data_IF_575459738359
#
_entry.id   IF_575459738359
#
_cell.length_a   1.000
_cell.length_b   1.000
_cell.length_c   1.000
_cell.angle_alpha   90.00
_cell.angle_beta   90.00
_cell.angle_gamma   90.00
#
_symmetry.space_group_name_H-M   'P 1'
#
loop_
_entity.id
_entity.type
_entity.pdbx_description
1 polymer ?
#
# COMPACT_ATOMS: atom_id res chain seq x y z
N UNK A 1 2.71 -19.18 -9.16
CA UNK A 1 2.47 -17.43 -9.42
C UNK A 1 1.75 -16.71 -8.75
N UNK A 2 0.60 -16.92 -8.23
CA UNK A 2 -0.13 -15.95 -7.19
C UNK A 2 0.53 -15.35 -6.42
N UNK A 3 1.60 -15.95 -5.43
CA UNK A 3 2.34 -15.56 -4.07
C UNK A 3 3.84 -15.34 -4.80
N UNK A 4 4.54 -15.56 -5.88
CA UNK A 4 5.52 -14.97 -6.19
C UNK A 4 5.38 -13.70 -6.92
N UNK A 5 4.29 -13.83 -7.89
CA UNK A 5 3.74 -11.95 -8.80
C UNK A 5 2.68 -11.33 -8.00
N UNK A 6 1.85 -11.95 -7.82
CA UNK A 6 0.59 -11.13 -7.48
C UNK A 6 0.79 -11.07 -6.26
N UNK A 7 1.12 -11.88 -5.12
CA UNK A 7 1.53 -10.58 -3.58
C UNK A 7 2.80 -9.46 -3.84
N UNK A 8 3.84 -9.85 -4.18
CA UNK A 8 4.42 -8.37 -4.12
C UNK A 8 3.47 -7.18 -5.45
N UNK A 9 3.26 -7.40 -6.09
CA UNK A 9 2.08 -6.55 -6.94
C UNK A 9 1.38 -6.05 -6.31
N UNK A 10 -0.02 -6.44 -5.51
CA UNK A 10 -0.62 -6.10 -4.53
C UNK A 10 -0.18 -5.37 -3.77
N UNK A 11 0.56 -5.44 -2.70
CA UNK A 11 2.03 -5.02 -1.93
C UNK A 11 2.31 -3.30 -2.92
N UNK A 12 2.92 -3.74 -3.53
CA UNK A 12 3.45 -2.01 -4.51
C UNK A 12 2.34 -1.35 -4.85
N UNK A 13 0.86 -1.83 -5.36
CA UNK A 13 0.01 -1.17 -5.70
C UNK A 13 -0.64 -0.47 -4.03
N UNK A 14 -0.63 -1.12 -2.97
CA UNK A 14 -1.11 -0.72 -1.91
C UNK A 14 0.18 0.36 -1.12
N UNK A 15 1.24 0.31 -1.59
CA UNK A 15 2.26 1.83 -1.22
C UNK A 15 2.44 2.58 -2.25
N UNK A 16 2.17 2.11 -3.10
CA UNK A 16 2.07 3.59 -4.36
C UNK A 16 0.83 3.96 -3.82
N UNK A 17 -0.80 4.01 -3.55
CA UNK A 17 -1.57 4.71 -3.06
C UNK A 17 -0.84 5.63 -1.90
N UNK A 18 -0.34 5.35 -0.89
CA UNK A 18 0.30 6.20 -0.28
C UNK A 18 0.92 7.49 -0.59
N UNK A 19 1.43 7.00 -1.46
CA UNK A 19 2.66 7.67 -2.19
C UNK A 19 1.76 8.60 -3.17
N UNK A 20 0.94 8.32 -4.33
CA UNK A 20 0.13 9.15 -4.65
C UNK A 20 -0.93 10.22 -4.00
N UNK A 21 -1.27 9.89 -2.58
CA UNK A 21 -2.30 10.83 -2.00
C UNK A 21 -0.96 11.87 -1.21
N UNK A 22 0.26 11.13 -0.93
CA UNK A 22 1.20 12.13 -0.22
C UNK A 22 1.85 13.33 -1.34
N UNK A 23 1.67 13.23 -2.86
CA UNK A 23 2.04 13.89 -3.54
C UNK A 23 0.80 14.99 -3.84
N UNK A 24 -0.34 14.21 -3.83
CA UNK A 24 -1.46 15.57 -4.16
C UNK A 24 -1.63 16.35 -3.34
N UNK A 25 -1.19 15.93 -2.02
CA UNK A 25 -1.77 16.94 -0.37
C UNK A 25 0.14 18.14 -0.34
N UNK A 26 0.90 17.25 -0.78
CA UNK A 26 2.78 18.41 -0.65
C UNK A 26 2.53 18.65 -1.91
N UNK A 27 3.41 20.30 -1.84
CA UNK A 27 4.35 20.45 -2.96
C UNK A 27 5.48 19.89 -2.98
N UNK A 28 6.07 19.76 -1.93
CA UNK A 28 7.70 19.77 -1.63
C UNK A 28 7.78 18.16 -1.40
N UNK A 29 8.83 17.47 -1.21
CA UNK A 29 9.36 16.24 -0.70
C UNK A 29 9.32 15.23 -1.84
N UNK A 30 9.60 13.86 -1.25
CA UNK A 30 9.21 12.83 -2.09
C UNK A 30 8.79 11.75 -1.17
N UNK A 31 8.36 10.56 -2.26
CA UNK A 31 7.57 9.40 -1.43
C UNK A 31 8.74 8.28 -1.81
N UNK A 32 8.95 7.42 -1.31
CA UNK A 32 10.08 6.40 -1.35
C UNK A 32 9.07 5.42 -1.43
N UNK A 33 9.11 4.11 -1.97
CA UNK A 33 8.12 3.37 -2.17
C UNK A 33 9.03 2.05 -2.34
N UNK A 34 9.24 1.08 -0.96
CA UNK A 34 10.24 0.32 -0.83
C UNK A 34 9.46 -1.29 -1.05
N UNK A 35 9.96 -2.20 -1.46
CA UNK A 35 9.72 -3.43 -1.23
C UNK A 35 10.54 -4.39 -1.11
N UNK A 36 10.69 -5.35 -0.13
CA UNK A 36 11.11 -6.20 0.90
C UNK A 36 12.53 -5.44 1.71
N UNK A 37 13.15 -4.60 1.19
CA UNK A 37 14.29 -4.04 1.83
C UNK A 37 14.52 -2.58 1.83
N UNK A 38 13.93 -2.04 3.28
CA UNK A 38 13.79 -0.81 3.59
C UNK A 38 14.96 0.04 3.92
N UNK A 39 16.42 -0.99 3.66
CA UNK A 39 17.65 0.20 3.97
C UNK A 39 17.90 1.18 2.96
N UNK A 40 18.19 2.35 3.56
CA UNK A 40 19.05 3.77 2.64
C UNK A 40 20.01 2.74 1.85
N UNK A 41 20.59 1.90 1.92
CA UNK A 41 21.42 1.08 0.92
C UNK A 41 20.73 0.44 -0.19
N UNK A 42 19.29 0.53 -0.26
CA UNK A 42 18.23 0.00 -1.42
C UNK A 42 18.75 1.48 -2.76
N UNK A 43 18.84 0.77 -3.70
CA UNK A 43 19.24 1.97 -4.48
C UNK A 43 18.05 1.80 -5.70
N UNK A 44 17.47 2.97 -5.50
CA UNK A 44 16.35 3.20 -6.85
C UNK A 44 16.64 2.58 -7.81
N UNK A 45 15.60 1.68 -8.10
CA UNK A 45 14.99 1.30 -9.58
C UNK A 45 14.86 2.18 -10.65
N UNK A 46 13.44 2.96 -10.51
CA UNK A 46 13.43 3.88 -11.13
C UNK A 46 12.32 5.29 -10.29
N UNK A 47 11.90 6.26 -10.87
CA UNK A 47 11.28 6.98 -10.37
C UNK A 47 9.83 7.70 -11.39
N UNK A 48 9.18 8.13 -10.72
CA UNK A 48 8.01 8.97 -11.54
C UNK A 48 7.59 10.18 -10.81
N UNK A 49 8.05 11.16 -11.45
CA UNK A 49 8.11 12.44 -10.36
C UNK A 49 9.07 12.34 -9.00
N UNK A 50 7.74 12.56 -8.26
CA UNK A 50 8.27 12.78 -6.65
C UNK A 50 8.10 11.55 -6.22
N UNK A 51 7.60 10.58 -7.17
CA UNK A 51 7.25 8.95 -6.06
C UNK A 51 8.85 8.17 -6.48
N UNK A 52 9.53 7.46 -5.39
CA UNK A 52 10.81 6.74 -6.16
C UNK A 52 10.45 6.17 -5.69
N UNK A 53 10.66 4.89 -6.98
CA UNK A 53 10.61 2.99 -6.31
C UNK A 53 11.74 2.45 -6.64
N UNK A 54 11.93 1.43 -4.67
CA UNK A 54 13.14 1.07 -4.49
C UNK A 54 12.66 -0.63 -4.22
N UNK A 55 13.00 -1.22 -5.77
CA UNK A 55 12.19 -2.57 -5.79
C UNK A 55 13.27 -3.66 -5.32
N UNK A 56 12.99 -4.59 -4.11
CA UNK A 56 13.58 -5.83 -4.24
C UNK A 56 12.40 -6.57 -4.02
N UNK A 57 12.55 -7.70 -4.77
CA UNK A 57 10.95 -8.70 -5.38
C UNK A 57 10.85 -9.53 -3.49
N UNK A 58 9.65 -9.06 -3.23
CA UNK A 58 9.11 -9.37 -1.64
C UNK A 58 7.37 -9.34 -1.24
N UNK A 59 7.25 -9.64 -0.34
CA UNK A 59 5.81 -10.03 -0.07
C UNK A 59 5.70 -8.66 0.99
N UNK A 60 6.60 -7.79 1.48
CA UNK A 60 6.40 -6.74 2.46
C UNK A 60 6.95 -5.09 1.85
N UNK A 61 5.66 -4.63 1.99
CA UNK A 61 6.36 -2.86 1.50
C UNK A 61 6.12 -2.31 3.13
N UNK A 62 6.72 -1.12 2.06
CA UNK A 62 6.73 0.80 3.21
C UNK A 62 6.50 1.82 2.14
N UNK A 63 5.79 2.53 2.50
CA UNK A 63 6.12 3.66 2.34
C UNK A 63 6.66 4.95 3.00
N UNK A 64 7.76 5.55 2.75
CA UNK A 64 8.59 6.48 3.49
C UNK A 64 8.23 7.88 2.75
N UNK A 65 8.37 8.67 3.88
CA UNK A 65 8.78 10.43 3.06
C UNK A 65 9.30 11.08 3.47
N UNK A 66 10.21 11.65 2.25
CA UNK A 66 11.44 12.53 3.02
C UNK A 66 10.61 13.93 2.62
N UNK A 67 10.90 14.95 3.95
CA UNK A 67 10.82 16.02 4.23
C UNK A 67 9.08 16.61 4.10
N UNK A 68 8.13 15.66 4.88
CA UNK A 68 6.72 15.81 4.89
C UNK A 68 6.43 16.85 5.63
N UNK A 69 6.79 18.13 5.13
CA UNK A 69 5.92 19.52 5.75
C UNK A 69 4.71 19.74 5.29
N UNK A 70 4.28 21.02 6.34
CA UNK A 70 3.02 21.54 5.29
C UNK A 70 1.44 20.80 5.42
N UNK A 71 1.78 19.23 5.38
CA UNK A 71 0.29 18.55 6.04
C UNK A 71 -0.63 19.03 6.84
N UNK A 72 -1.57 19.25 7.32
CA UNK A 72 -3.12 19.14 7.48
C UNK A 72 -3.37 17.78 8.52
N UNK A 73 -3.86 17.39 9.50
CA UNK A 73 -4.03 16.28 9.89
C UNK A 73 -4.79 15.61 9.28
N UNK A 74 -6.26 15.72 8.48
CA UNK A 74 -7.20 15.58 7.34
C UNK A 74 -5.90 15.26 6.49
N UNK A 75 -5.15 15.76 5.99
CA UNK A 75 -4.11 15.52 5.19
C UNK A 75 -3.26 14.49 4.97
N UNK A 76 -2.63 14.16 6.17
CA UNK A 76 -1.78 12.94 6.85
C UNK A 76 -2.89 12.16 6.48
N UNK A 77 -3.85 11.58 7.60
CA UNK A 77 -5.16 10.85 8.03
C UNK A 77 -4.67 10.27 6.15
N UNK A 78 -5.73 10.95 5.14
CA UNK A 78 -5.65 10.99 3.53
C UNK A 78 -4.43 10.32 3.20
N UNK A 79 -3.40 10.52 3.29
CA UNK A 79 -2.02 10.49 2.83
C UNK A 79 -2.05 8.72 3.92
N UNK A 80 -2.31 8.70 4.59
CA UNK A 80 -2.15 7.39 5.58
C UNK A 80 -3.77 6.39 4.69
N UNK A 81 -4.61 6.94 4.77
CA UNK A 81 -5.87 5.89 3.96
C UNK A 81 -5.53 5.77 2.23
N UNK A 82 -4.00 6.40 1.61
CA UNK A 82 -4.23 6.06 0.17
C UNK A 82 -3.75 4.96 -0.06
N UNK A 83 -3.36 3.75 0.55
CA UNK A 83 -2.73 2.84 0.43
C UNK A 83 -4.21 1.84 0.37
N UNK A 84 -5.14 1.82 1.34
CA UNK A 84 -6.10 0.83 1.30
C UNK A 84 -6.99 1.63 0.26
N UNK A 85 -7.38 3.20 -0.02
CA UNK A 85 -8.32 3.44 -0.94
C UNK A 85 -7.44 2.67 -2.51
N UNK A 86 -6.36 2.90 -2.98
CA UNK A 86 -5.92 2.38 -4.12
C UNK A 86 -6.15 0.64 -4.43
N UNK A 87 -5.79 0.51 -3.05
CA UNK A 87 -6.25 -1.30 -3.16
C UNK A 87 -7.97 -1.78 -2.86
N UNK A 88 -8.43 -1.02 -2.46
CA UNK A 88 -9.82 -0.92 -3.05
C UNK A 88 -10.70 -0.73 -4.30
N UNK A 89 -9.92 0.03 -4.46
CA UNK A 89 -10.21 0.66 -6.45
C UNK A 89 -9.57 -0.77 -7.15
N UNK A 90 -8.78 -1.16 -6.65
CA UNK A 90 -7.75 -2.08 -7.52
C UNK A 90 -8.83 -3.52 -7.42
N UNK A 91 -9.41 -3.79 -5.87
CA UNK A 91 -10.04 -4.92 -5.49
C UNK A 91 -11.60 -5.08 -6.53
N UNK A 92 -12.06 -3.71 -6.85
CA UNK A 92 -13.29 -3.50 -7.64
C UNK A 92 -12.52 -3.94 -8.99
N UNK A 93 -11.55 -3.40 -9.26
CA UNK A 93 -11.44 -3.91 -10.60
C UNK A 93 -11.08 -5.53 -11.06
N UNK A 94 -10.44 -6.07 -9.67
CA UNK A 94 -10.44 -7.94 -9.73
C UNK A 94 -11.74 -8.08 -9.42
N UNK A 95 -12.49 -7.89 -8.65
CA UNK A 95 -13.73 -7.91 -8.50
C UNK A 95 -14.91 -8.68 -9.91
N UNK A 96 -14.34 -7.39 -10.72
CA UNK A 96 -15.17 -7.57 -12.19
C UNK A 96 -14.46 -8.39 -12.91
N UNK A 97 -13.37 -8.87 -12.94
CA UNK A 97 -12.47 -9.46 -13.80
C UNK A 97 -12.93 -11.06 -13.30
N UNK A 98 -12.86 -11.00 -11.84
CA UNK A 98 -13.49 -12.34 -11.05
C UNK A 98 -14.96 -13.19 -11.46
N UNK A 99 -15.83 -12.08 -11.54
CA UNK A 99 -17.07 -12.51 -11.61
C UNK A 99 -17.19 -12.98 -13.52
N UNK A 100 -16.67 -12.38 -14.46
CA UNK A 100 -16.67 -12.50 -15.60
C UNK A 100 -15.94 -13.74 -16.28
N UNK A 101 -14.80 -13.93 -15.53
CA UNK A 101 -14.02 -15.23 -16.13
C UNK A 101 -13.61 -14.48 -17.60
N UNK A 102 -13.26 -13.46 -18.10
CA UNK A 102 -13.39 -13.40 -19.24
C UNK A 102 -11.90 -14.10 -19.99
N UNK A 103 -11.12 -14.68 -18.97
CA UNK A 103 -10.03 -15.55 -19.76
C UNK A 103 -9.73 -16.78 -19.63
N UNK A 104 -8.39 -17.24 -19.99
CA UNK A 104 -8.60 -18.96 -19.74
C UNK A 104 -8.25 -19.23 -17.90
N UNK A 105 -8.53 -20.51 -18.00
CA UNK A 105 -8.49 -21.29 -16.64
C UNK A 105 -7.20 -20.89 -15.84
N UNK A 106 -6.17 -20.71 -16.16
CA UNK A 106 -4.97 -20.31 -15.58
C UNK A 106 -4.78 -18.78 -15.01
N UNK A 107 -5.27 -17.72 -16.30
CA UNK A 107 -5.24 -16.53 -15.65
C UNK A 107 -6.35 -16.22 -14.55
N UNK A 108 -7.48 -16.71 -14.83
CA UNK A 108 -8.90 -16.69 -14.12
C UNK A 108 -8.63 -16.93 -12.83
N UNK A 109 -7.53 -17.97 -12.35
CA UNK A 109 -7.08 -18.60 -10.97
C UNK A 109 -6.43 -17.69 -10.83
N UNK A 110 -5.65 -16.87 -11.51
CA UNK A 110 -4.43 -16.13 -10.97
C UNK A 110 -5.26 -14.64 -10.41
N UNK A 111 -6.32 -14.37 -11.53
CA UNK A 111 -6.68 -13.23 -10.54
C UNK A 111 -7.75 -13.22 -9.77
N UNK A 112 -8.46 -13.85 -9.06
CA UNK A 112 -9.50 -14.85 -8.22
C UNK A 112 -8.29 -15.06 -7.42
N UNK A 113 -6.77 -15.64 -6.95
CA UNK A 113 -6.29 -15.27 -6.21
C UNK A 113 -5.62 -14.09 -5.34
N UNK A 114 -5.51 -13.13 -6.49
CA UNK A 114 -5.38 -11.79 -6.44
C UNK A 114 -6.22 -11.16 -6.22
N UNK A 115 -7.39 -11.17 -5.86
CA UNK A 115 -9.03 -10.28 -6.03
C UNK A 115 -8.95 -10.90 -3.86
N UNK A 116 -8.47 -11.83 -3.65
CA UNK A 116 -8.77 -12.82 -2.43
C UNK A 116 -7.70 -11.26 -1.53
N UNK A 117 -6.37 -11.86 -1.88
CA UNK A 117 -5.54 -10.96 -1.29
C UNK A 117 -5.05 -9.66 -1.16
N UNK A 118 -5.90 -9.11 -1.81
CA UNK A 118 -5.92 -7.37 -1.99
C UNK A 118 -7.27 -7.23 -1.17
N UNK A 119 -7.99 -8.28 -1.11
CA UNK A 119 -8.98 -7.95 -0.21
C UNK A 119 -8.74 -8.13 0.98
N UNK A 120 -8.30 -9.03 1.71
CA UNK A 120 -7.78 -9.03 2.81
C UNK A 120 -6.55 -8.11 2.93
N UNK A 121 -5.90 -7.74 2.59
CA UNK A 121 -4.89 -6.89 2.56
C UNK A 121 -5.47 -5.51 3.04
N UNK A 122 -6.50 -4.88 2.55
CA UNK A 122 -7.77 -3.93 1.88
C UNK A 122 -8.22 -4.24 3.71
N UNK A 123 -8.99 -4.85 3.86
CA UNK A 123 -9.61 -5.27 5.11
C UNK A 123 -8.76 -4.90 6.54
N UNK A 124 -7.80 -5.86 6.58
CA UNK A 124 -6.35 -5.50 7.74
C UNK A 124 -5.62 -4.38 7.77
N UNK A 125 -5.45 -3.57 6.97
CA UNK A 125 -4.90 -2.22 6.70
C UNK A 125 -5.97 -0.86 7.42
N UNK A 126 -7.35 -1.36 6.69
CA UNK A 126 -8.13 -0.13 7.07
C UNK A 126 -8.93 -0.39 8.71
N UNK A 127 -8.60 -1.41 8.96
CA UNK A 127 -9.70 -1.55 10.52
C UNK A 127 -8.37 -1.33 11.75
N UNK A 128 -8.92 0.40 12.14
CA UNK A 128 -8.31 0.42 13.11
C UNK A 128 -7.06 -0.32 14.20
N UNK A 129 -5.77 -0.74 14.12
CA UNK A 129 -5.44 -1.70 15.27
C UNK A 129 -3.73 -1.63 14.84
N UNK A 130 -2.94 -2.43 16.56
CA UNK A 130 -2.24 -2.40 16.25
C UNK A 130 -1.45 -3.97 15.87
N UNK A 131 -0.65 -4.05 14.79
CA UNK A 131 -0.68 -5.97 14.68
C UNK A 131 0.01 -6.47 15.74
N UNK A 132 -0.30 -7.70 16.02
CA UNK A 132 -0.10 -8.65 16.63
C UNK A 132 1.90 -8.96 16.81
N UNK A 133 2.19 -9.32 18.21
CA UNK A 133 3.58 -9.43 18.16
C UNK A 133 3.59 -10.48 17.37
N UNK A 134 3.20 -11.60 17.24
CA UNK A 134 3.24 -13.18 16.40
C UNK A 134 3.37 -12.49 14.59
N UNK A 135 3.00 -11.60 14.40
CA UNK A 135 2.56 -11.39 12.85
C UNK A 135 3.61 -11.04 12.24
N UNK A 136 4.93 -11.08 12.65
CA UNK A 136 6.33 -11.58 11.76
C UNK A 136 6.80 -10.51 11.57
N UNK A 137 7.58 -9.82 10.27
CA UNK A 137 7.60 -8.53 9.85
C UNK A 137 6.68 -7.33 10.20
N UNK A 138 5.52 -6.98 10.80
CA UNK A 138 4.25 -6.69 10.40
C UNK A 138 4.55 -6.22 12.57
N UNK A 139 4.66 -7.39 13.13
CA UNK A 139 4.70 -6.87 14.11
C UNK A 139 4.72 -6.00 14.94
N UNK A 140 3.71 -5.20 15.70
CA UNK A 140 3.42 -3.90 16.74
C UNK A 140 3.78 -2.95 15.54
N UNK A 141 3.42 -2.86 13.91
CA UNK A 141 2.88 -2.10 13.54
C UNK A 141 1.74 -1.35 13.69
N UNK A 142 1.40 -0.21 13.54
CA UNK A 142 0.00 0.50 13.50
C UNK A 142 -0.71 -0.21 12.06
N UNK A 143 -1.59 -0.28 11.42
CA UNK A 143 -2.60 0.14 10.79
C UNK A 143 -2.60 1.07 9.61
N UNK A 144 -3.15 1.27 8.93
CA UNK A 144 -3.46 2.74 8.06
C UNK A 144 -4.56 3.38 8.73
N UNK A 145 -5.64 2.72 8.87
CA UNK A 145 -6.56 3.16 9.70
C UNK A 145 -6.50 3.30 10.92
N UNK A 146 -5.46 2.80 11.48
CA UNK A 146 -5.14 3.18 13.16
C UNK A 146 -4.18 4.98 12.70
N UNK A 147 -3.35 4.69 11.79
CA UNK A 147 -3.09 5.99 11.85
C UNK A 147 -3.48 6.85 11.48
N UNK A 148 -4.31 6.61 10.72
CA UNK A 148 -5.90 7.92 10.31
C UNK A 148 -6.54 8.22 11.34
N UNK A 149 -6.95 7.52 11.85
CA UNK A 149 -7.55 7.86 13.23
C UNK A 149 -6.33 8.70 14.54
N UNK A 150 -5.97 8.69 14.39
CA UNK A 150 -4.81 8.91 15.35
C UNK A 150 -4.14 10.47 14.86
N UNK A 151 -4.23 10.58 14.10
CA UNK A 151 -4.22 11.89 12.56
C UNK A 151 -5.26 13.04 13.71
N UNK A 152 -6.65 12.44 12.94
CA UNK A 152 -8.03 12.98 13.18
C UNK A 152 -8.16 13.09 14.91
N UNK A 153 -7.67 12.56 15.80
CA UNK A 153 -7.80 12.76 17.28
C UNK A 153 -6.79 14.07 17.70
N UNK A 154 -5.59 13.86 17.52
CA UNK A 154 -4.60 14.95 17.25
C UNK A 154 -4.90 16.58 17.13
N UNK A 155 -6.33 16.96 15.84
CA UNK A 155 -6.09 17.86 15.62
C UNK A 155 -7.31 18.48 16.29
N UNK A 156 -7.87 17.82 17.25
CA UNK A 156 -9.55 18.47 18.31
C UNK A 156 -8.43 18.61 19.35
#
# INVERSE_FOLDING_TARGET
MLYVIGLPLTTLIHETGHALAFICFTKEGVAKVHLRDFSDANKENFRVGRIHYHIKWGMVGICYYEKPSGMTAQQRAMTSLGGPLLSVSFTIILFFLFYYQPFNDDINFFVTGMFWMNLVQFIVTIIPMVYPKWWGSYAGYTSDGYKALKFLQRDK
#
